data_IF_186783127340
#
_entry.id   IF_186783127340
#
_cell.length_a   1.000
_cell.length_b   1.000
_cell.length_c   1.000
_cell.angle_alpha   90.00
_cell.angle_beta   90.00
_cell.angle_gamma   90.00
#
_symmetry.space_group_name_H-M   'P 1'
#
loop_
_entity.id
_entity.type
_entity.pdbx_description
1 polymer ?
#
# COMPACT_ATOMS: atom_id res chain seq x y z
N UNK A 1 9.53 -2.64 3.32
CA UNK A 1 9.00 -3.62 3.95
C UNK A 1 9.74 -4.57 4.62
N UNK A 2 11.23 -5.31 3.84
CA UNK A 2 11.93 -6.37 3.82
C UNK A 2 13.14 -6.06 5.26
N UNK A 3 13.23 -4.64 5.16
CA UNK A 3 14.12 -3.78 5.58
C UNK A 3 13.92 -3.82 7.58
N UNK A 4 12.71 -3.36 7.60
CA UNK A 4 11.83 -2.93 8.53
C UNK A 4 11.69 -4.30 9.49
N UNK A 5 11.37 -5.18 8.53
CA UNK A 5 10.76 -6.81 9.09
C UNK A 5 12.45 -7.32 9.83
N UNK A 6 13.71 -6.96 8.95
CA UNK A 6 14.35 -7.54 9.60
C UNK A 6 15.27 -7.04 11.02
N UNK A 7 14.65 -5.71 11.25
CA UNK A 7 15.40 -4.56 12.42
C UNK A 7 13.98 -4.73 13.06
N UNK A 8 12.92 -5.14 12.93
CA UNK A 8 12.11 -5.41 14.09
C UNK A 8 11.52 -6.64 13.98
N UNK A 9 12.21 -7.66 14.74
CA UNK A 9 11.72 -9.45 14.56
C UNK A 9 10.99 -9.71 15.41
N UNK A 10 10.22 -8.63 16.67
CA UNK A 10 9.09 -8.74 17.16
C UNK A 10 7.94 -8.35 16.36
N UNK A 11 7.91 -7.65 15.26
CA UNK A 11 6.84 -7.11 14.77
C UNK A 11 5.79 -8.32 13.94
N UNK A 12 4.38 -7.77 14.26
CA UNK A 12 4.04 -8.62 13.52
C UNK A 12 3.51 -8.04 12.23
N UNK A 13 3.78 -8.70 11.00
CA UNK A 13 3.70 -8.27 9.70
C UNK A 13 2.76 -8.72 8.85
N UNK A 14 1.91 -7.77 8.44
CA UNK A 14 0.77 -7.89 7.26
C UNK A 14 1.41 -7.23 5.58
N UNK A 15 1.12 -8.48 4.58
CA UNK A 15 1.31 -7.97 3.38
C UNK A 15 -0.02 -8.31 2.59
N UNK A 16 -0.53 -7.24 2.20
CA UNK A 16 -1.87 -6.93 1.45
C UNK A 16 -1.48 -6.88 0.01
N UNK A 17 -1.80 -7.87 -0.79
CA UNK A 17 -1.57 -7.63 -2.30
C UNK A 17 -2.80 -8.71 -2.88
N UNK A 18 -4.04 -8.35 -3.14
CA UNK A 18 -4.75 -8.70 -3.96
C UNK A 18 -4.94 -8.62 -5.70
N UNK A 19 -5.86 -8.55 -6.54
CA UNK A 19 -5.97 -8.36 -7.76
C UNK A 19 -6.87 -7.43 -7.79
N UNK A 20 -6.36 -6.17 -8.36
CA UNK A 20 -7.41 -5.40 -9.28
C UNK A 20 -8.04 -5.47 -10.44
N UNK A 21 -7.86 -6.77 -11.18
CA UNK A 21 -7.91 -7.16 -12.61
C UNK A 21 -9.56 -7.64 -12.56
N UNK A 22 -10.29 -7.07 -13.20
CA UNK A 22 -11.76 -8.02 -13.38
C UNK A 22 -11.80 -9.66 -13.85
N UNK A 23 -10.31 -9.37 -14.98
CA UNK A 23 -10.00 -10.75 -15.69
C UNK A 23 -9.49 -11.97 -15.79
N UNK A 24 -8.75 -11.28 -14.43
CA UNK A 24 -6.84 -12.17 -13.86
C UNK A 24 -6.72 -12.15 -12.84
N UNK A 25 -7.88 -12.86 -11.61
CA UNK A 25 -7.94 -13.27 -10.74
C UNK A 25 -6.58 -13.81 -9.98
N UNK A 26 -6.33 -14.96 -10.97
CA UNK A 26 -5.21 -15.70 -10.88
C UNK A 26 -3.54 -15.49 -10.15
N UNK A 27 -3.35 -14.08 -10.75
CA UNK A 27 -1.92 -13.77 -10.46
C UNK A 27 -2.56 -12.48 -8.83
N UNK A 28 -2.12 -12.92 -7.91
CA UNK A 28 -1.83 -11.95 -6.57
C UNK A 28 -1.01 -11.84 -6.70
N UNK A 29 -0.67 -10.25 -6.21
CA UNK A 29 0.26 -9.40 -5.79
C UNK A 29 1.03 -9.90 -4.17
N UNK A 30 0.05 -10.60 -3.26
CA UNK A 30 1.08 -11.31 -2.17
C UNK A 30 1.11 -12.20 -2.98
N UNK A 31 0.68 -13.23 -3.44
CA UNK A 31 1.55 -14.73 -3.48
C UNK A 31 2.87 -14.49 -4.64
N UNK A 32 2.81 -13.82 -5.32
CA UNK A 32 4.31 -13.15 -5.67
C UNK A 32 5.54 -12.67 -4.46
N UNK A 33 4.76 -11.76 -3.67
CA UNK A 33 5.42 -10.83 -2.28
C UNK A 33 5.61 -12.49 -1.94
N UNK A 34 5.02 -13.38 -1.62
CA UNK A 34 5.69 -14.47 -0.78
C UNK A 34 6.70 -15.37 -1.07
N UNK A 35 6.50 -15.57 -2.45
CA UNK A 35 7.78 -16.03 -3.09
C UNK A 35 9.54 -15.34 -2.77
N UNK A 36 9.00 -13.90 -3.38
CA UNK A 36 10.11 -13.30 -3.38
C UNK A 36 10.98 -13.10 -1.71
N UNK A 37 9.97 -12.94 -0.60
CA UNK A 37 10.29 -12.40 0.46
C UNK A 37 11.32 -13.87 1.10
N UNK A 38 10.31 -15.34 0.32
CA UNK A 38 11.32 -16.86 0.38
C UNK A 38 12.68 -16.40 -0.28
N UNK A 39 12.60 -16.11 -1.49
CA UNK A 39 13.74 -16.27 -2.13
C UNK A 39 14.88 -15.49 -1.78
N UNK A 40 14.13 -14.24 -0.90
CA UNK A 40 15.47 -13.15 0.06
C UNK A 40 15.77 -13.99 1.82
N UNK A 41 15.13 -14.70 2.07
CA UNK A 41 15.80 -15.52 2.83
C UNK A 41 14.50 -14.79 4.41
N UNK A 42 13.97 -13.95 4.28
CA UNK A 42 12.75 -13.96 4.85
C UNK A 42 11.85 -14.88 5.48
N UNK A 43 12.12 -14.89 6.69
CA UNK A 43 11.00 -16.13 7.59
C UNK A 43 9.87 -15.32 6.98
N UNK A 44 8.83 -15.98 6.32
CA UNK A 44 7.52 -15.65 5.27
C UNK A 44 6.39 -16.13 6.50
N UNK A 45 6.80 -17.02 7.21
CA UNK A 45 6.05 -17.42 8.36
C UNK A 45 5.74 -16.60 9.46
N UNK A 46 6.05 -15.09 10.14
CA UNK A 46 5.61 -14.36 10.11
C UNK A 46 5.12 -13.33 9.47
N UNK A 47 4.65 -13.47 8.55
CA UNK A 47 3.70 -12.99 7.57
C UNK A 47 2.53 -13.01 7.45
N UNK A 48 0.94 -12.88 7.61
CA UNK A 48 0.11 -12.68 7.07
C UNK A 48 -0.01 -12.27 5.94
N UNK A 49 -0.48 -12.74 5.16
CA UNK A 49 -0.71 -12.35 3.62
C UNK A 49 -2.08 -12.21 3.31
N UNK A 50 -2.51 -11.43 2.90
CA UNK A 50 -3.88 -10.84 2.30
C UNK A 50 -3.89 -10.67 1.30
N UNK A 51 -4.68 -11.73 0.10
CA UNK A 51 -4.35 -11.84 -1.16
C UNK A 51 -5.82 -11.41 -2.08
N UNK A 52 -7.50 -11.43 -1.29
CA UNK A 52 -8.49 -11.35 -1.70
C UNK A 52 -8.83 -10.02 -1.98
N UNK A 53 -8.20 -9.19 -1.59
CA UNK A 53 -8.45 -7.71 -1.87
C UNK A 53 -8.95 -7.69 -4.03
N UNK A 54 -9.57 -6.78 -3.92
CA UNK A 54 -9.46 -6.11 -5.34
C UNK A 54 -8.90 -4.58 -5.58
N UNK A 55 -9.41 -3.76 -4.17
CA UNK A 55 -9.62 -2.47 -4.26
C UNK A 55 -8.63 -2.29 -3.22
N UNK A 56 -8.07 -0.74 -2.46
CA UNK A 56 -7.35 -0.33 -1.76
C UNK A 56 -8.49 -0.98 -0.33
N UNK A 57 -9.72 -0.21 -0.25
CA UNK A 57 -10.34 -0.35 0.82
C UNK A 57 -10.59 -1.67 1.26
N UNK A 58 -10.94 -2.89 0.42
CA UNK A 58 -10.61 -3.86 0.81
C UNK A 58 -9.41 -4.65 1.23
N UNK A 59 -8.54 -4.39 0.97
CA UNK A 59 -6.90 -4.18 1.54
C UNK A 59 -7.16 -4.01 3.04
N UNK A 60 -7.68 -2.95 3.15
CA UNK A 60 -7.58 -2.10 4.81
C UNK A 60 -8.54 -3.44 5.51
N UNK A 61 -9.77 -3.26 4.59
CA UNK A 61 -10.85 -3.99 5.49
C UNK A 61 -10.22 -5.47 5.93
N UNK A 62 -10.09 -6.57 4.95
CA UNK A 62 -9.82 -7.51 4.82
C UNK A 62 -8.41 -7.82 6.08
N UNK A 63 -7.41 -7.08 5.37
CA UNK A 63 -6.25 -7.04 6.21
C UNK A 63 -6.61 -6.80 8.27
N UNK A 64 -7.21 -5.75 8.31
CA UNK A 64 -8.03 -5.61 9.53
C UNK A 64 -8.78 -6.73 10.37
N UNK A 65 -9.39 -7.54 9.65
CA UNK A 65 -10.07 -8.88 10.20
C UNK A 65 -9.38 -9.99 10.25
N UNK A 66 -8.54 -10.03 9.25
CA UNK A 66 -7.27 -11.06 8.89
C UNK A 66 -6.20 -10.83 10.58
N UNK A 67 -5.89 -9.77 11.01
CA UNK A 67 -5.03 -9.39 12.15
C UNK A 67 -5.95 -9.33 13.53
N UNK A 68 -7.04 -8.66 13.29
CA UNK A 68 -7.91 -8.38 14.42
C UNK A 68 -6.81 -7.51 15.34
N UNK A 69 -6.32 -6.10 15.03
CA UNK A 69 -5.32 -5.71 15.74
C UNK A 69 -6.07 -4.95 17.02
N UNK A 70 -5.39 -4.83 18.03
CA UNK A 70 -5.66 -4.40 19.54
C UNK A 70 -5.38 -3.07 19.67
N UNK A 71 -6.29 -2.27 20.80
CA UNK A 71 -6.45 -0.90 20.82
C UNK A 71 -4.72 -0.61 21.48
N UNK A 72 -3.82 -1.54 21.80
CA UNK A 72 -2.68 -1.10 22.08
C UNK A 72 -1.48 -1.31 21.24
N UNK A 73 -1.68 -2.10 20.46
CA UNK A 73 -0.94 -2.05 18.95
C UNK A 73 -0.71 -0.48 18.17
N UNK A 74 0.79 -0.81 18.06
CA UNK A 74 1.16 0.89 16.74
C UNK A 74 1.27 -0.16 15.88
N UNK A 75 0.54 0.92 14.72
CA UNK A 75 0.40 -0.10 13.23
C UNK A 75 1.34 1.34 12.10
N UNK A 76 1.90 0.38 11.52
CA UNK A 76 2.71 1.46 10.78
C UNK A 76 2.12 0.58 9.18
N UNK A 77 1.68 2.08 8.43
CA UNK A 77 1.01 1.30 7.07
C UNK A 77 2.74 2.19 5.95
N UNK A 78 2.87 1.10 5.01
CA UNK A 78 4.46 1.28 4.46
C UNK A 78 3.56 1.37 2.43
N UNK A 79 3.41 2.18 2.08
CA UNK A 79 3.24 2.18 0.73
C UNK A 79 3.82 3.79 -0.12
N UNK A 80 3.70 3.94 -1.28
CA UNK A 80 4.39 4.55 -1.97
C UNK A 80 3.66 6.24 -1.60
N UNK A 81 4.29 6.70 -1.93
CA UNK A 81 4.52 8.06 -1.55
C UNK A 81 2.88 8.86 -1.60
N UNK A 82 2.92 8.92 -3.13
CA UNK A 82 1.64 8.99 -4.14
C UNK A 82 0.54 8.58 -3.75
N UNK A 83 0.52 7.48 -3.38
CA UNK A 83 -0.80 6.46 -2.94
C UNK A 83 -1.23 7.12 -1.07
N UNK A 84 0.33 7.33 -0.22
CA UNK A 84 -0.30 7.10 1.28
C UNK A 84 -1.76 8.39 1.30
N UNK A 85 -1.93 9.47 1.23
CA UNK A 85 -3.05 9.88 1.39
C UNK A 85 -4.28 9.47 1.02
N UNK A 86 -4.61 8.60 -0.22
CA UNK A 86 -5.52 7.98 -0.75
C UNK A 86 -5.68 6.45 0.54
N UNK A 87 -4.46 6.03 0.81
CA UNK A 87 -4.27 4.76 1.75
C UNK A 87 -5.22 4.90 3.74
N UNK A 88 -4.07 6.32 4.43
CA UNK A 88 -4.74 6.92 4.93
C UNK A 88 -6.07 7.41 5.23
N UNK A 89 -7.03 7.70 4.63
CA UNK A 89 -8.20 8.10 4.40
C UNK A 89 -8.55 6.94 4.70
N UNK A 90 -8.87 5.83 4.03
CA UNK A 90 -8.97 4.49 3.92
C UNK A 90 -9.20 3.74 5.19
N UNK A 91 -7.92 3.74 5.48
CA UNK A 91 -7.54 3.17 6.99
C UNK A 91 -8.17 4.25 8.09
N UNK A 92 -8.19 5.08 8.06
CA UNK A 92 -8.97 5.85 8.92
C UNK A 92 -10.82 5.69 8.84
N UNK A 93 -11.18 5.19 7.86
CA UNK A 93 -13.00 4.57 7.22
C UNK A 93 -13.02 3.60 8.09
N UNK A 94 -12.12 2.42 7.94
CA UNK A 94 -12.42 1.43 8.44
C UNK A 94 -12.10 1.37 10.22
N UNK A 95 -11.83 2.26 10.54
CA UNK A 95 -11.19 2.23 11.75
C UNK A 95 -9.85 2.07 12.77
N UNK A 96 -9.22 1.80 11.56
CA UNK A 96 -7.72 1.20 11.71
C UNK A 96 -6.82 2.12 11.90
N UNK A 97 -6.19 3.16 13.31
CA UNK A 97 -5.39 3.37 13.19
C UNK A 97 -3.64 3.18 12.81
N UNK A 98 -3.20 4.02 11.46
CA UNK A 98 -2.46 4.08 11.12
C UNK A 98 -1.06 5.03 11.79
N UNK A 99 0.56 4.49 11.54
CA UNK A 99 1.33 5.46 11.35
C UNK A 99 2.11 5.43 9.97
N UNK A 100 1.87 6.67 9.40
CA UNK A 100 2.08 6.35 7.56
C UNK A 100 3.94 6.16 7.48
N UNK A 101 4.44 5.52 6.87
CA UNK A 101 5.95 5.52 6.19
C UNK A 101 5.58 5.59 4.87
N UNK A 102 5.76 6.69 3.82
CA UNK A 102 5.79 6.40 2.46
C UNK A 102 7.00 5.96 2.46
N UNK A 103 7.06 5.65 1.01
CA UNK A 103 8.53 5.04 0.37
C UNK A 103 8.37 5.88 -1.45
N UNK A 104 9.07 5.28 -1.99
CA UNK A 104 9.23 5.57 -3.57
C UNK A 104 9.20 6.53 -3.73
N UNK A 105 9.73 7.92 -3.40
CA UNK A 105 9.24 9.30 -3.93
C UNK A 105 9.98 9.04 -4.99
N UNK A 106 8.68 9.62 -6.22
CA UNK A 106 9.23 9.50 -7.59
C UNK A 106 9.99 11.29 -7.83
N UNK A 107 9.79 12.43 -6.87
CA UNK A 107 10.35 13.89 -7.09
C UNK A 107 11.69 13.64 -5.98
N UNK A 108 12.73 14.04 -6.08
CA UNK A 108 13.29 14.70 -4.81
C UNK A 108 13.42 16.20 -5.05
N UNK A 109 12.91 16.88 -3.74
CA UNK A 109 12.53 18.00 -3.85
C UNK A 109 13.23 19.08 -4.17
N UNK A 110 14.78 18.59 -4.39
CA UNK A 110 15.80 19.49 -4.40
C UNK A 110 15.88 20.01 -5.83
N UNK A 111 15.19 19.04 -6.73
CA UNK A 111 15.33 19.59 -8.86
C UNK A 111 13.93 20.06 -9.08
N UNK A 112 13.12 19.95 -8.63
CA UNK A 112 11.61 20.39 -9.22
C UNK A 112 11.25 21.32 -10.19
N UNK A 113 12.64 22.15 -10.44
CA UNK A 113 12.24 22.74 -11.68
C UNK A 113 13.32 22.76 -12.77
N UNK A 114 13.90 21.48 -12.88
CA UNK A 114 14.74 20.87 -13.81
C UNK A 114 13.46 20.64 -14.56
N UNK A 115 13.25 21.88 -16.39
CA UNK A 115 12.41 21.32 -17.24
C UNK A 115 13.78 19.63 -17.87
N UNK A 116 12.92 18.96 -17.66
CA UNK A 116 13.42 17.27 -18.31
C UNK A 116 12.88 17.00 -19.54
N UNK A 117 13.25 17.26 -20.20
CA UNK A 117 12.55 16.71 -21.57
C UNK A 117 12.23 15.21 -21.86
N UNK A 118 12.07 14.55 -20.82
CA UNK A 118 11.73 13.21 -20.77
C UNK A 118 10.11 13.10 -20.57
N UNK A 119 9.70 12.94 -21.91
CA UNK A 119 8.05 13.76 -21.93
C UNK A 119 7.34 12.51 -21.72
N UNK A 120 8.04 10.86 -21.52
CA UNK A 120 7.41 9.58 -21.18
C UNK A 120 7.09 9.29 -20.30
N UNK A 121 8.38 9.94 -19.10
CA UNK A 121 8.79 9.89 -17.58
C UNK A 121 7.08 11.09 -17.13
N UNK A 122 7.27 11.93 -18.21
CA UNK A 122 6.45 13.26 -17.52
C UNK A 122 5.12 13.07 -17.27
N UNK A 123 4.54 12.42 -18.48
CA UNK A 123 3.24 11.86 -18.80
C UNK A 123 2.98 10.62 -17.87
N UNK A 124 3.68 9.91 -17.52
CA UNK A 124 3.98 8.99 -16.41
C UNK A 124 3.23 9.45 -15.06
N UNK A 125 4.25 10.54 -14.85
CA UNK A 125 4.11 10.98 -13.17
C UNK A 125 2.38 11.89 -13.15
N UNK A 126 1.75 12.54 -14.24
CA UNK A 126 0.67 13.09 -14.32
C UNK A 126 0.10 11.86 -14.53
N UNK A 127 0.14 10.76 -15.07
CA UNK A 127 -1.28 9.57 -15.21
C UNK A 127 -1.07 9.38 -13.70
N UNK A 128 -0.34 9.16 -13.14
CA UNK A 128 -0.49 8.42 -11.75
C UNK A 128 -1.15 9.51 -10.71
N UNK A 129 -1.05 11.25 -10.68
CA UNK A 129 -0.96 12.02 -10.05
C UNK A 129 -2.88 12.01 -10.30
N UNK A 130 -3.29 12.04 -11.63
CA UNK A 130 -4.47 12.32 -11.47
C UNK A 130 -5.00 10.82 -11.31
N UNK A 131 -4.69 9.58 -11.39
CA UNK A 131 -5.37 7.99 -11.34
C UNK A 131 -5.73 8.82 -9.50
N UNK A 132 -4.27 9.03 -8.80
CA UNK A 132 -4.76 9.00 -7.18
C UNK A 132 -5.85 10.07 -6.77
N UNK A 133 -6.10 11.42 -7.71
CA UNK A 133 -6.65 12.47 -7.38
C UNK A 133 -8.14 11.71 -7.68
N UNK A 134 -8.70 11.19 -8.94
CA UNK A 134 -9.62 10.08 -8.88
C UNK A 134 -10.02 8.98 -7.88
N UNK A 135 -9.07 8.48 -7.41
CA UNK A 135 -9.39 7.81 -6.77
C UNK A 135 -9.84 8.47 -5.03
N UNK A 136 -9.31 9.53 -4.57
CA UNK A 136 -9.33 10.26 -3.52
C UNK A 136 -10.84 11.15 -3.71
N UNK A 137 -11.29 11.35 -4.78
CA UNK A 137 -12.93 11.91 -4.65
C UNK A 137 -13.90 11.06 -4.48
N UNK A 138 -13.06 9.89 -5.41
CA UNK A 138 -14.14 8.25 -5.76
C UNK A 138 -14.66 7.92 -4.47
N UNK A 139 -13.99 7.86 -4.01
CA UNK A 139 -13.79 7.21 -1.78
C UNK A 139 -14.34 7.86 -1.31
N UNK A 140 -14.24 9.18 -1.26
CA UNK A 140 -15.00 10.42 -0.63
C UNK A 140 -16.39 10.50 -0.99
N UNK A 141 -16.49 10.36 -1.92
CA UNK A 141 -18.32 10.56 -2.29
C UNK A 141 -18.40 8.94 -2.09
N UNK A 142 -18.31 8.41 -2.34
CA UNK A 142 -18.79 6.59 -1.70
C UNK A 142 -18.80 6.62 -0.37
N UNK A 143 -18.06 7.40 0.00
CA UNK A 143 -18.32 7.42 1.90
C UNK A 143 -16.95 6.33 2.55
N UNK A 144 -16.12 5.88 1.26
CA UNK A 144 -15.07 4.91 1.98
C UNK A 144 -14.05 5.22 2.01
N UNK A 145 -13.87 6.45 2.59
CA UNK A 145 -12.73 7.35 3.23
C UNK A 145 -13.04 8.22 4.03
N UNK A 146 -12.41 8.92 4.95
CA UNK A 146 -12.54 9.79 5.93
C UNK A 146 -11.99 11.39 5.09
#
# INVERSE_FOLDING_TARGET
>A
FMRLARQFPGAQLIFSGGSGSLLRQEFKAADVAKRLFSEQTLDISRITFERDSRNTYESALFSKTLINPQPSQRWVLITTSWHMPRSMGIFCKVGWAMTPYPVDFQTSGRNSFRINWDLQGSLRLISIGVKERIGLVAYRVTGKSC
#
